data_IF_160812761588
#
_entry.id   IF_160812761588
#
_cell.length_a   1.000
_cell.length_b   1.000
_cell.length_c   1.000
_cell.angle_alpha   90.00
_cell.angle_beta   90.00
_cell.angle_gamma   90.00
#
_symmetry.space_group_name_H-M   'P 1'
#
loop_
_entity.id
_entity.type
_entity.pdbx_description
1 polymer ?
#
# COMPACT_ATOMS: atom_id res chain seq x y z
N UNK A 1 13.43 -4.48 -14.81
CA UNK A 1 13.37 -4.46 -12.94
C UNK A 1 13.63 -3.25 -12.46
N UNK A 2 13.39 -2.48 -11.58
CA UNK A 2 13.54 -1.47 -10.72
C UNK A 2 14.18 -1.80 -9.66
N UNK A 3 14.84 -0.94 -9.18
CA UNK A 3 16.44 -1.35 -7.94
C UNK A 3 15.37 -1.27 -6.61
N UNK A 4 15.41 -2.13 -5.93
CA UNK A 4 14.64 -2.68 -4.41
C UNK A 4 15.37 -1.71 -3.68
N UNK A 5 14.85 -0.67 -2.86
CA UNK A 5 15.64 0.00 -1.51
C UNK A 5 16.19 -0.94 -1.01
N UNK A 6 17.20 -0.68 -0.14
CA UNK A 6 18.03 -0.98 0.89
C UNK A 6 16.95 -1.33 2.41
N UNK A 7 16.88 -2.71 2.63
CA UNK A 7 16.03 -2.35 4.43
C UNK A 7 17.32 -2.64 5.41
N UNK A 8 18.69 -2.72 5.04
CA UNK A 8 19.37 -3.52 5.94
C UNK A 8 20.13 -2.65 7.24
N UNK A 9 18.64 -1.58 7.90
CA UNK A 9 19.23 -1.23 8.88
C UNK A 9 18.07 -1.58 9.60
N UNK A 10 17.14 -2.21 9.17
CA UNK A 10 15.49 -2.88 9.39
C UNK A 10 15.84 -3.57 10.54
N UNK A 11 15.74 -3.56 11.93
CA UNK A 11 15.70 -4.45 13.27
C UNK A 11 14.62 -5.61 12.95
N UNK A 12 14.55 -6.70 12.17
CA UNK A 12 13.62 -7.55 11.78
C UNK A 12 12.92 -8.68 12.91
N UNK A 13 13.82 -8.31 14.02
CA UNK A 13 13.25 -8.97 15.29
C UNK A 13 11.83 -8.38 15.61
N UNK A 14 11.64 -6.89 15.00
CA UNK A 14 9.85 -6.27 15.63
C UNK A 14 10.08 -5.42 14.75
N UNK A 15 9.93 -6.06 13.11
CA UNK A 15 9.52 -5.30 11.99
C UNK A 15 9.61 -6.26 11.34
N UNK A 16 8.73 -6.21 9.88
CA UNK A 16 8.48 -7.30 8.99
C UNK A 16 9.58 -7.05 7.93
N UNK A 17 10.31 -8.19 7.90
CA UNK A 17 11.38 -8.46 6.88
C UNK A 17 10.09 -8.47 5.19
N UNK A 18 11.18 -8.14 4.30
CA UNK A 18 10.56 -7.93 2.96
C UNK A 18 10.54 -9.52 2.17
N UNK A 19 9.51 -10.02 1.86
CA UNK A 19 9.71 -11.81 1.73
C UNK A 19 8.48 -11.62 0.12
N UNK A 20 8.50 -12.63 -0.05
CA UNK A 20 7.78 -12.76 -1.42
C UNK A 20 6.80 -12.19 -1.78
N UNK A 21 5.68 -12.13 -0.86
CA UNK A 21 4.46 -10.75 -1.12
C UNK A 21 5.15 -9.86 -0.94
N UNK A 22 6.05 -8.96 -0.72
CA UNK A 22 6.60 -7.85 -0.75
C UNK A 22 7.24 -7.60 -1.89
N UNK A 23 7.64 -8.28 -2.60
CA UNK A 23 8.48 -8.72 -3.54
C UNK A 23 7.24 -8.67 -4.82
N UNK A 24 6.18 -9.76 -4.45
CA UNK A 24 5.40 -9.55 -5.28
C UNK A 24 4.10 -8.12 -5.56
N UNK A 25 4.45 -7.51 -4.86
CA UNK A 25 3.96 -5.87 -4.70
C UNK A 25 4.65 -5.00 -5.40
N UNK A 26 6.51 -5.18 -5.35
CA UNK A 26 7.09 -4.43 -6.10
C UNK A 26 6.84 -4.70 -7.35
N UNK A 27 6.76 -6.19 -7.94
CA UNK A 27 7.02 -6.62 -9.71
C UNK A 27 5.33 -6.56 -10.08
N UNK A 28 4.24 -5.84 -9.17
CA UNK A 28 3.02 -5.17 -9.36
C UNK A 28 3.27 -4.67 -9.97
N UNK A 29 3.42 -3.50 -9.09
CA UNK A 29 3.39 -2.08 -9.31
C UNK A 29 4.33 -1.27 -10.50
N UNK A 30 5.03 -1.86 -10.55
CA UNK A 30 5.89 -2.24 -11.80
C UNK A 30 6.13 -2.39 -12.99
N UNK A 31 5.10 -3.28 -13.42
CA UNK A 31 4.98 -4.38 -14.16
C UNK A 31 4.26 -3.22 -15.83
N UNK A 32 4.57 -3.52 -16.56
CA UNK A 32 3.74 -3.04 -17.97
C UNK A 32 2.37 -2.83 -17.90
N UNK A 33 1.69 -3.39 -17.16
CA UNK A 33 0.30 -3.08 -17.63
C UNK A 33 -0.08 -2.02 -16.82
N UNK A 34 0.25 -2.23 -14.93
CA UNK A 34 -0.61 -1.62 -14.09
C UNK A 34 0.27 -0.18 -14.56
N UNK A 35 1.90 -0.14 -14.82
CA UNK A 35 2.53 1.42 -15.25
C UNK A 35 1.31 2.03 -16.23
N UNK A 36 1.03 1.42 -17.24
CA UNK A 36 -0.19 1.94 -17.59
C UNK A 36 -1.72 2.31 -17.56
N UNK A 37 -1.89 1.74 -16.58
CA UNK A 37 -2.96 2.16 -15.94
C UNK A 37 -3.05 3.12 -14.99
N UNK A 38 -1.55 3.08 -13.96
CA UNK A 38 -1.26 3.99 -13.36
C UNK A 38 -1.39 5.63 -14.11
N UNK A 39 -0.61 5.48 -14.79
CA UNK A 39 -0.12 6.77 -15.63
C UNK A 39 -1.61 7.17 -16.60
N UNK A 40 -2.25 6.12 -17.09
CA UNK A 40 -3.44 6.71 -17.84
C UNK A 40 -4.28 7.45 -16.35
N UNK A 41 -4.76 6.88 -15.40
CA UNK A 41 -5.45 7.32 -14.09
C UNK A 41 -4.63 8.79 -13.71
N UNK A 42 -3.89 8.87 -13.71
CA UNK A 42 -3.03 10.15 -13.16
C UNK A 42 -2.55 10.93 -13.59
N UNK A 43 -2.25 10.77 -14.85
CA UNK A 43 -1.89 11.67 -16.21
C UNK A 43 -2.97 12.72 -16.57
N UNK A 44 -3.80 11.56 -17.44
CA UNK A 44 -4.69 12.15 -17.82
C UNK A 44 -6.59 12.64 -17.56
N UNK A 45 -6.38 13.73 -15.92
CA UNK A 45 -7.90 14.19 -15.92
C UNK A 45 -7.48 15.72 -17.16
N UNK A 46 -7.76 15.61 -17.87
CA UNK A 46 -8.40 16.94 -18.48
C UNK A 46 -9.62 16.21 -18.90
N UNK A 47 -10.45 17.09 -18.21
CA UNK A 47 -11.74 16.94 -18.72
C UNK A 47 -11.93 17.96 -19.91
N UNK A 48 -11.97 17.95 -21.11
CA UNK A 48 -12.46 18.21 -22.24
C UNK A 48 -13.01 19.44 -21.91
N UNK A 49 -13.64 19.93 -20.66
CA UNK A 49 -14.84 21.10 -21.38
C UNK A 49 -14.07 22.00 -20.73
N UNK A 50 -13.20 22.79 -21.32
CA UNK A 50 -12.92 24.39 -20.83
C UNK A 50 -11.97 24.35 -21.79
N UNK A 51 -12.15 25.25 -23.21
CA UNK A 51 -10.96 25.71 -23.87
C UNK A 51 -10.47 26.96 -23.52
N UNK A 52 -10.48 27.67 -22.47
CA UNK A 52 -10.29 28.81 -22.14
C UNK A 52 -9.94 28.89 -20.98
N UNK A 53 -9.32 28.36 -19.86
CA UNK A 53 -8.31 28.24 -18.66
C UNK A 53 -7.49 28.29 -19.01
N UNK A 54 -6.19 28.78 -18.16
CA UNK A 54 -5.23 28.44 -17.78
C UNK A 54 -4.65 26.40 -17.86
N UNK A 55 -3.61 26.11 -18.30
CA UNK A 55 -3.55 24.88 -17.92
C UNK A 55 -3.50 24.14 -16.42
N UNK A 56 -4.87 23.66 -16.10
CA UNK A 56 -5.11 23.04 -14.89
C UNK A 56 -4.12 22.21 -14.67
N UNK A 57 -3.18 22.06 -13.53
CA UNK A 57 -2.10 21.01 -13.05
C UNK A 57 -3.07 20.13 -12.75
N UNK A 58 -2.92 18.64 -13.05
CA UNK A 58 -3.80 17.85 -11.89
C UNK A 58 -3.17 18.21 -10.51
N UNK A 59 -4.15 17.92 -9.47
CA UNK A 59 -2.81 18.02 -8.05
C UNK A 59 -2.50 16.92 -8.33
N UNK A 60 -1.42 16.65 -6.89
CA UNK A 60 -0.51 15.77 -6.93
C UNK A 60 -1.11 14.65 -6.70
N UNK A 61 -1.27 13.25 -6.80
CA UNK A 61 -1.44 11.94 -5.97
C UNK A 61 -0.58 12.05 -4.83
N UNK A 62 -1.81 11.61 -3.86
CA UNK A 62 -1.01 10.84 -2.23
C UNK A 62 -1.05 9.61 -2.74
N UNK A 63 -0.45 9.14 -2.45
CA UNK A 63 -0.11 7.75 -2.34
C UNK A 63 0.03 7.03 -1.03
N UNK A 64 -0.87 6.41 -0.50
CA UNK A 64 -0.70 5.82 1.43
C UNK A 64 -0.41 4.48 1.28
N UNK A 65 0.17 4.04 2.06
CA UNK A 65 0.73 2.67 2.33
C UNK A 65 0.32 2.32 3.58
N UNK A 66 -0.60 1.25 4.04
CA UNK A 66 -1.14 0.93 4.77
C UNK A 66 -0.24 -0.20 5.73
N UNK A 67 0.07 -0.72 7.18
CA UNK A 67 1.02 -1.83 7.23
C UNK A 67 2.57 -1.54 6.76
N UNK A 68 3.27 0.18 7.36
CA UNK A 68 4.19 -0.03 6.13
C UNK A 68 5.75 -1.15 6.40
N UNK A 69 5.40 -1.33 7.70
CA UNK A 69 6.52 -2.82 8.04
C UNK A 69 7.84 -1.66 7.91
N UNK A 70 8.83 -2.97 7.39
CA UNK A 70 10.33 -2.02 6.50
C UNK A 70 10.06 -1.01 6.03
N UNK A 71 8.84 -0.37 5.46
CA UNK A 71 8.87 0.60 4.23
C UNK A 71 9.33 0.18 2.81
N UNK A 72 9.55 -1.22 3.03
CA UNK A 72 10.54 -1.57 1.02
C UNK A 72 9.17 -0.54 -0.08
N UNK A 73 7.91 -1.11 0.32
CA UNK A 73 6.83 -1.08 -0.56
C UNK A 73 7.16 0.62 -1.08
N UNK A 74 6.65 1.47 0.10
CA UNK A 74 6.47 3.16 -0.26
C UNK A 74 7.60 3.65 -0.65
N UNK A 75 9.11 3.04 -0.11
CA UNK A 75 10.07 3.49 -0.98
C UNK A 75 10.17 3.16 -2.26
N UNK A 76 9.91 1.63 -2.39
CA UNK A 76 9.90 1.49 -4.02
C UNK A 76 9.07 2.53 -4.46
N UNK A 77 7.98 2.71 -4.49
CA UNK A 77 6.86 3.96 -5.19
C UNK A 77 7.54 4.86 -5.08
N UNK A 78 7.72 5.48 -3.51
CA UNK A 78 8.54 7.24 -3.39
C UNK A 78 9.65 6.84 -4.75
N UNK A 79 10.75 6.37 -4.62
CA UNK A 79 12.21 6.01 -5.67
C UNK A 79 11.96 6.03 -6.95
N UNK A 80 10.88 5.12 -7.43
CA UNK A 80 10.18 5.11 -9.05
C UNK A 80 9.51 5.87 -9.00
N UNK A 81 8.91 7.26 -8.61
CA UNK A 81 7.32 7.48 -8.70
C UNK A 81 7.22 7.78 -10.31
N UNK A 82 8.26 8.50 -10.84
CA UNK A 82 7.85 8.97 -12.42
C UNK A 82 7.55 7.56 -13.01
N UNK A 83 8.57 6.52 -13.37
CA UNK A 83 8.51 5.31 -13.55
C UNK A 83 7.10 4.50 -13.06
N UNK A 84 6.80 4.29 -12.05
CA UNK A 84 5.48 3.92 -11.85
C UNK A 84 4.20 4.68 -12.09
N UNK A 85 3.96 5.70 -11.71
CA UNK A 85 2.70 6.55 -11.84
C UNK A 85 3.25 7.43 -13.16
N UNK A 86 3.99 7.80 -13.57
CA UNK A 86 3.98 8.59 -15.12
C UNK A 86 4.33 10.66 -14.19
N UNK A 87 4.54 10.97 -13.07
CA UNK A 87 4.82 11.93 -12.53
C UNK A 87 6.15 12.13 -11.40
N UNK A 88 6.84 13.16 -11.72
CA UNK A 88 7.72 13.35 -10.42
C UNK A 88 6.98 14.44 -9.09
N UNK A 89 6.04 14.73 -9.41
CA UNK A 89 5.03 15.15 -7.91
C UNK A 89 4.03 14.44 -7.11
N UNK A 90 4.68 13.60 -7.22
CA UNK A 90 3.77 12.49 -6.22
C UNK A 90 4.25 12.28 -5.05
N UNK A 91 2.92 12.57 -4.23
CA UNK A 91 3.18 12.43 -2.42
C UNK A 91 3.21 11.19 -1.94
N UNK A 92 3.94 10.81 -1.00
CA UNK A 92 3.89 9.28 -0.52
C UNK A 92 3.93 9.60 1.13
N UNK A 93 2.86 8.59 1.96
CA UNK A 93 2.70 8.23 3.03
C UNK A 93 2.76 7.19 3.98
N UNK A 94 3.35 6.83 4.94
CA UNK A 94 3.02 5.22 5.92
C UNK A 94 2.02 5.61 6.63
N UNK A 95 1.31 4.53 7.26
CA UNK A 95 0.56 4.06 8.14
C UNK A 95 0.62 3.09 9.04
N UNK A 96 1.83 3.00 10.12
CA UNK A 96 1.41 1.49 10.63
C UNK A 96 1.04 1.43 11.91
N UNK A 97 0.29 0.52 12.49
CA UNK A 97 0.09 -0.23 14.11
C UNK A 97 2.03 0.12 14.81
N UNK A 98 2.71 0.02 14.65
CA UNK A 98 4.31 -0.41 15.08
C UNK A 98 4.90 1.04 14.96
N UNK A 99 5.28 1.80 15.84
CA UNK A 99 5.91 2.77 15.74
C UNK A 99 7.73 2.53 15.15
N UNK A 100 8.18 1.14 15.37
CA UNK A 100 9.23 0.73 14.59
C UNK A 100 9.41 0.81 13.53
N UNK A 101 8.25 0.29 13.25
CA UNK A 101 8.33 0.11 11.33
C UNK A 101 7.80 1.41 11.13
N UNK A 102 7.06 2.34 11.38
CA UNK A 102 7.20 4.11 10.49
C UNK A 102 8.37 4.43 10.95
N UNK A 103 9.43 3.95 12.10
CA UNK A 103 10.70 4.76 12.29
C UNK A 103 11.68 4.26 11.05
N UNK A 104 11.31 2.80 10.74
CA UNK A 104 12.62 1.65 9.62
C UNK A 104 11.86 2.60 8.35
N UNK A 105 10.53 2.69 8.10
CA UNK A 105 10.13 3.12 6.94
C UNK A 105 10.78 4.33 6.50
N UNK A 106 10.60 5.50 7.41
CA UNK A 106 11.24 6.80 7.46
C UNK A 106 13.06 6.78 7.03
N UNK A 107 13.71 6.20 7.99
CA UNK A 107 14.83 5.73 7.21
C UNK A 107 14.92 4.94 5.87
N UNK A 108 14.28 3.79 5.65
CA UNK A 108 14.16 3.12 4.28
C UNK A 108 14.03 4.11 2.98
N UNK A 109 12.96 5.18 3.09
CA UNK A 109 12.71 5.80 2.33
C UNK A 109 13.94 7.35 2.18
N UNK A 110 14.85 7.54 3.25
CA UNK A 110 15.32 8.42 3.04
C UNK A 110 16.90 8.09 2.55
N UNK A 111 16.87 7.01 2.85
CA UNK A 111 17.92 6.16 2.05
C UNK A 111 18.11 5.82 0.66
N UNK A 112 16.56 5.68 -0.05
CA UNK A 112 16.13 5.50 -1.36
C UNK A 112 16.24 6.68 -2.43
N UNK A 113 15.70 8.06 -1.40
CA UNK A 113 15.99 8.98 -1.92
C UNK A 113 17.70 9.45 -2.76
N UNK A 114 17.69 9.18 -1.17
CA UNK A 114 20.11 9.30 -0.89
C UNK A 114 20.26 9.04 -2.69
N UNK A 115 20.01 7.55 -2.67
CA UNK A 115 20.42 6.79 -3.92
C UNK A 115 19.65 7.01 -5.25
N UNK A 116 18.66 7.61 -5.36
CA UNK A 116 18.08 7.96 -6.29
C UNK A 116 18.91 9.43 -6.59
N UNK A 117 18.64 10.50 -5.73
CA UNK A 117 19.57 11.82 -6.09
C UNK A 117 21.33 11.60 -6.02
N UNK A 118 21.85 10.63 -6.05
CA UNK A 118 23.60 9.85 -6.07
C UNK A 118 23.47 9.85 -7.60
N UNK A 119 22.78 9.28 -8.19
CA UNK A 119 22.41 9.03 -9.85
C UNK A 119 21.18 10.82 -10.61
N UNK A 120 21.25 11.10 -10.02
CA UNK A 120 20.63 12.20 -10.67
C UNK A 120 18.89 12.09 -11.39
N UNK A 121 18.75 10.78 -10.10
CA UNK A 121 16.90 10.92 -10.86
C UNK A 121 16.48 11.34 -9.97
N UNK A 122 15.08 11.16 -10.46
CA UNK A 122 13.77 11.85 -9.69
C UNK A 122 13.00 11.23 -8.77
N UNK A 123 12.60 11.70 -7.61
CA UNK A 123 11.78 10.40 -6.61
C UNK A 123 10.84 11.29 -6.25
N UNK A 124 9.73 10.82 -5.95
CA UNK A 124 8.37 11.59 -4.91
C UNK A 124 8.77 12.17 -3.51
N UNK A 125 7.78 12.63 -2.94
CA UNK A 125 8.07 13.24 -1.74
C UNK A 125 7.65 12.44 -1.21
N UNK A 126 7.95 11.95 0.35
CA UNK A 126 7.88 11.50 1.46
C UNK A 126 7.26 12.26 2.14
N UNK A 127 5.87 12.38 2.62
CA UNK A 127 5.20 13.18 3.37
C UNK A 127 5.71 12.80 5.09
N UNK A 128 6.12 11.61 5.30
CA UNK A 128 6.62 10.70 6.65
C UNK A 128 5.45 9.87 6.95
N UNK A 129 5.77 9.03 7.97
CA UNK A 129 5.06 7.89 8.78
C UNK A 129 3.89 8.63 9.89
N UNK A 130 2.72 7.62 9.78
CA UNK A 130 1.84 8.15 10.66
C UNK A 130 1.38 6.69 11.32
N UNK A 131 1.84 7.05 13.00
CA UNK A 131 1.38 5.95 13.90
C UNK A 131 0.02 5.82 14.56
N UNK A 132 -0.78 4.94 13.64
CA UNK A 132 -2.30 5.14 13.57
C UNK A 132 -2.85 3.28 13.13
N UNK A 133 -3.74 2.80 13.05
CA UNK A 133 -4.71 1.91 13.07
C UNK A 133 -5.38 2.38 11.57
N UNK A 134 -4.94 1.19 10.57
CA UNK A 134 -5.28 1.51 9.47
C UNK A 134 -6.06 3.05 9.12
N UNK A 135 -7.22 3.46 8.26
CA UNK A 135 -6.96 4.96 7.66
C UNK A 135 -7.54 5.42 8.58
N UNK A 136 -7.97 5.38 10.17
CA UNK A 136 -8.71 6.35 11.07
C UNK A 136 -7.87 7.82 11.28
N UNK A 137 -6.37 7.50 10.77
CA UNK A 137 -5.77 8.91 10.35
C UNK A 137 -5.74 9.73 9.55
N UNK A 138 -6.19 9.07 8.38
CA UNK A 138 -6.64 9.73 7.20
C UNK A 138 -7.56 10.85 7.01
N UNK A 139 -7.59 12.20 6.53
CA UNK A 139 -8.60 12.58 5.67
C UNK A 139 -9.64 11.43 4.79
N UNK A 140 -10.69 12.38 4.98
CA UNK A 140 -11.68 11.00 3.96
C UNK A 140 -11.22 11.94 2.30
N UNK A 141 -11.92 10.83 1.49
CA UNK A 141 -11.35 11.32 -0.03
C UNK A 141 -10.02 12.16 -0.59
N UNK A 142 -9.07 11.32 0.02
CA UNK A 142 -7.72 12.46 -0.45
C UNK A 142 -6.61 11.09 -0.57
N UNK A 143 -7.21 9.87 -0.51
CA UNK A 143 -6.26 8.61 -0.88
C UNK A 143 -6.02 8.75 -2.37
N UNK A 144 -5.24 8.52 -3.62
CA UNK A 144 -5.03 8.59 -4.86
C UNK A 144 -5.16 7.28 -5.23
N UNK A 145 -3.80 6.68 -4.34
CA UNK A 145 -2.93 5.26 -4.36
C UNK A 145 -2.98 5.13 -2.93
N UNK A 146 -3.87 3.89 -2.86
CA UNK A 146 -3.89 2.79 -1.51
C UNK A 146 -2.65 1.48 -1.73
N UNK A 147 -2.25 1.20 -0.91
CA UNK A 147 -1.63 -0.03 -1.06
C UNK A 147 -1.46 -0.28 0.54
N UNK A 148 -2.02 -2.11 0.36
CA UNK A 148 -1.91 -2.89 1.65
C UNK A 148 -1.10 -4.08 1.29
N UNK A 149 -0.70 -4.58 2.02
CA UNK A 149 -0.11 -5.89 2.50
C UNK A 149 -0.33 -6.08 4.04
N UNK A 150 -1.38 -6.97 4.00
CA UNK A 150 -2.38 -7.14 5.73
C UNK A 150 -1.48 -8.20 6.26
N UNK A 151 -2.05 -8.34 7.62
CA UNK A 151 -1.85 -9.39 8.20
C UNK A 151 -2.57 -10.94 7.84
N UNK A 152 -2.33 -11.29 6.51
CA UNK A 152 -3.20 -12.24 6.36
C UNK A 152 -2.96 -13.67 6.77
N UNK A 153 -2.40 -14.13 7.52
CA UNK A 153 -2.64 -15.37 8.17
C UNK A 153 -3.48 -15.29 9.04
N UNK A 154 -4.42 -16.70 8.65
CA UNK A 154 -5.37 -17.01 9.63
C UNK A 154 -5.07 -17.07 10.94
N UNK A 155 -5.33 -16.81 11.98
CA UNK A 155 -5.01 -17.09 13.54
C UNK A 155 -6.83 -16.86 14.34
N UNK A 156 -6.65 -17.49 15.77
CA UNK A 156 -7.83 -18.10 16.51
C UNK A 156 -7.93 -16.25 16.81
N UNK A 157 -7.37 -15.79 16.98
CA UNK A 157 -7.54 -13.51 17.63
C UNK A 157 -6.50 -13.56 16.76
N UNK A 158 -7.09 -12.00 16.81
CA UNK A 158 -5.79 -10.49 16.69
C UNK A 158 -5.38 -10.60 18.23
N UNK A 159 -4.03 -10.22 17.65
CA UNK A 159 -3.21 -9.40 18.50
C UNK A 159 -3.55 -7.94 19.28
N UNK A 160 -3.55 -7.83 20.57
CA UNK A 160 -3.46 -6.54 20.77
C UNK A 160 -3.08 -5.05 20.39
N UNK A 161 -3.71 -4.59 20.03
CA UNK A 161 -2.63 -3.14 19.26
C UNK A 161 -2.50 -2.59 20.71
N UNK A 162 -0.76 -2.24 20.88
CA UNK A 162 -0.24 -1.75 22.14
C UNK A 162 -0.58 -0.47 22.23
N UNK A 163 -1.30 0.05 23.75
CA UNK A 163 -2.10 1.00 23.48
C UNK A 163 -1.11 2.22 24.08
N UNK A 164 0.07 2.24 24.40
CA UNK A 164 1.15 2.71 25.18
C UNK A 164 2.55 2.14 24.67
N UNK A 165 3.63 2.21 23.80
CA UNK A 165 4.69 1.92 24.04
C UNK A 165 5.49 2.92 24.91
N UNK A 166 5.88 3.00 26.46
CA UNK A 166 6.28 3.60 27.40
C UNK A 166 7.84 3.58 27.10
N UNK A 167 8.68 4.13 27.87
CA UNK A 167 10.46 4.47 27.43
C UNK A 167 10.62 2.98 28.20
N UNK A 168 10.09 1.87 28.56
CA UNK A 168 10.42 0.44 28.95
C UNK A 168 11.23 -0.23 27.96
N UNK A 169 12.03 -1.00 28.48
CA UNK A 169 13.44 -2.06 28.00
C UNK A 169 12.41 -3.36 27.30
N UNK A 170 12.61 -3.49 26.42
CA UNK A 170 12.43 -4.33 25.13
C UNK A 170 12.64 -5.71 26.03
N UNK A 171 11.83 -6.43 26.08
CA UNK A 171 11.47 -7.70 26.21
C UNK A 171 11.94 -8.56 24.78
N UNK A 172 11.97 -9.68 24.50
CA UNK A 172 11.51 -11.17 23.86
C UNK A 172 10.09 -10.47 23.68
N UNK A 173 9.33 -11.14 24.75
CA UNK A 173 7.78 -10.99 24.47
C UNK A 173 6.64 -9.85 23.80
N UNK A 174 7.76 -8.40 23.98
CA UNK A 174 7.63 -7.28 23.42
C UNK A 174 7.82 -7.26 21.74
N UNK A 175 8.76 -7.54 21.65
CA UNK A 175 9.62 -7.47 20.69
C UNK A 175 8.57 -8.73 19.63
N UNK A 176 8.50 -9.94 20.21
CA UNK A 176 7.30 -10.87 19.12
C UNK A 176 6.11 -10.26 19.63
N UNK A 177 5.40 -10.13 20.35
CA UNK A 177 4.17 -9.31 19.70
C UNK A 177 4.15 -8.38 18.76
N UNK A 178 4.68 -7.46 18.76
CA UNK A 178 5.22 -6.28 17.87
C UNK A 178 5.20 -7.08 16.38
N UNK A 179 6.19 -8.29 16.52
CA UNK A 179 5.98 -8.94 14.62
C UNK A 179 5.01 -9.86 14.79
N UNK A 180 3.92 -10.07 15.72
CA UNK A 180 2.88 -10.82 15.82
C UNK A 180 1.66 -9.73 14.43
N UNK A 181 1.76 -8.44 14.55
CA UNK A 181 0.57 -7.91 14.31
C UNK A 181 0.92 -7.86 12.79
N UNK A 182 2.20 -7.99 12.46
CA UNK A 182 2.15 -8.30 10.56
C UNK A 182 2.12 -9.20 10.00
N UNK A 183 1.90 -10.45 10.93
CA UNK A 183 1.13 -11.78 9.83
C UNK A 183 -0.13 -11.99 10.34
N UNK A 184 -0.60 -12.18 11.89
CA UNK A 184 -2.20 -12.24 12.23
C UNK A 184 -2.74 -11.50 11.60
N UNK A 185 -3.83 -12.30 11.17
CA UNK A 185 -4.83 -11.77 10.59
C UNK A 185 -6.43 -12.31 10.84
N UNK A 186 -6.34 -12.78 11.97
CA UNK A 186 -7.49 -13.74 12.61
C UNK A 186 -8.02 -14.23 11.63
N UNK A 187 -9.62 -14.04 12.01
CA UNK A 187 -10.67 -15.45 11.35
C UNK A 187 -10.41 -15.28 9.31
N UNK A 188 -9.88 -16.64 9.11
CA UNK A 188 -9.78 -16.82 7.89
C UNK A 188 -8.45 -16.06 6.98
N UNK A 189 -7.56 -15.21 7.70
CA UNK A 189 -6.90 -13.73 7.57
C UNK A 189 -7.43 -12.87 7.38
N UNK A 190 -8.35 -12.67 7.51
CA UNK A 190 -9.12 -11.01 7.05
C UNK A 190 -9.77 -10.44 8.06
N UNK A 191 -10.10 -10.13 8.97
CA UNK A 191 -10.49 -9.21 10.12
C UNK A 191 -9.81 -7.93 9.54
N UNK A 192 -8.53 -7.43 9.79
CA UNK A 192 -7.80 -6.41 9.54
C UNK A 192 -8.21 -6.34 7.89
N UNK A 193 -8.22 -6.93 6.82
CA UNK A 193 -8.26 -7.17 5.64
C UNK A 193 -9.81 -6.80 5.38
N UNK A 194 -10.91 -6.97 5.85
CA UNK A 194 -11.83 -6.43 6.21
C UNK A 194 -12.35 -4.96 6.19
N UNK A 195 -11.57 -5.22 7.66
CA UNK A 195 -11.97 -3.32 8.04
C UNK A 195 -11.52 -2.15 7.24
N UNK A 196 -9.96 -2.70 6.58
CA UNK A 196 -9.89 -1.72 5.43
C UNK A 196 -10.94 -1.46 4.29
N UNK A 197 -10.87 -3.21 3.77
CA UNK A 197 -12.20 -3.03 2.77
C UNK A 197 -13.60 -1.73 2.78
N UNK A 198 -14.08 -2.31 4.15
CA UNK A 198 -15.04 -1.64 4.73
C UNK A 198 -14.73 0.26 4.53
N UNK A 199 -13.72 0.88 4.36
CA UNK A 199 -13.25 2.04 4.79
C UNK A 199 -12.90 2.67 2.96
N UNK A 200 -12.71 1.81 2.76
CA UNK A 200 -12.14 2.16 0.93
C UNK A 200 -13.14 3.44 0.25
N UNK A 201 -14.38 3.26 0.60
CA UNK A 201 -15.51 4.10 0.09
C UNK A 201 -15.29 5.58 0.35
N UNK A 202 -15.07 5.71 1.96
CA UNK A 202 -14.93 7.31 2.48
C UNK A 202 -12.96 7.31 2.04
N UNK A 203 -12.03 6.31 2.09
CA UNK A 203 -10.80 7.23 2.20
C UNK A 203 -10.22 7.57 0.80
N UNK A 204 -11.15 6.73 0.05
CA UNK A 204 -10.33 6.84 -1.34
C UNK A 204 -11.00 8.07 -2.01
N UNK A 205 -9.76 8.97 -2.77
CA UNK A 205 -10.26 9.81 -4.06
C UNK A 205 -11.48 9.74 -4.87
N UNK A 206 -12.39 10.21 -4.81
CA UNK A 206 -13.43 9.97 -5.20
C UNK A 206 -13.18 10.08 -6.92
N UNK A 207 -12.46 10.64 -7.08
CA UNK A 207 -12.33 10.83 -8.77
C UNK A 207 -11.79 10.24 -9.61
N UNK A 208 -10.16 9.50 -8.76
CA UNK A 208 -9.26 9.16 -9.55
C UNK A 208 -9.15 7.62 -8.11
N UNK A 209 -9.10 7.13 -7.22
CA UNK A 209 -8.96 6.77 -6.17
C UNK A 209 -8.21 4.96 -6.82
N UNK A 210 -7.72 4.15 -5.85
CA UNK A 210 -7.19 3.30 -6.08
C UNK A 210 -6.69 2.17 -5.15
N UNK A 211 -6.88 1.22 -5.48
CA UNK A 211 -6.00 0.31 -3.90
C UNK A 211 -5.77 -0.60 -4.52
N UNK A 212 -4.52 -0.81 -4.28
CA UNK A 212 -3.76 -2.78 -4.11
C UNK A 212 -3.66 -3.13 -2.61
N UNK A 213 -3.91 -4.42 -3.12
CA UNK A 213 -4.53 -5.31 -1.95
C UNK A 213 -3.87 -6.80 -1.68
N UNK A 214 -3.07 -7.43 -0.94
CA UNK A 214 -2.18 -8.85 -1.53
C UNK A 214 -3.23 -9.55 -0.44
N UNK A 215 -3.47 -10.53 -0.47
CA UNK A 215 -4.18 -11.80 -0.53
C UNK A 215 -3.64 -13.06 -0.79
N UNK A 216 -3.94 -13.92 -0.07
CA UNK A 216 -3.36 -15.49 0.41
C UNK A 216 -4.60 -16.33 -0.08
N UNK A 217 -4.34 -17.53 -0.76
CA UNK A 217 -5.14 -18.54 -1.21
C UNK A 217 -6.54 -18.53 -0.14
N UNK A 218 -5.80 -18.88 1.18
CA UNK A 218 -7.04 -18.74 2.41
C UNK A 218 -7.78 -17.76 2.40
N UNK A 219 -7.51 -16.65 2.44
CA UNK A 219 -8.64 -15.06 2.27
C UNK A 219 -9.42 -15.65 1.09
N UNK A 220 -9.40 -16.22 0.60
CA UNK A 220 -10.26 -16.71 -0.59
C UNK A 220 -10.42 -15.01 -1.54
N UNK A 221 -9.64 -15.33 -2.50
CA UNK A 221 -9.62 -14.03 -3.19
C UNK A 221 -10.93 -13.53 -4.16
N UNK A 222 -11.50 -14.77 -5.07
CA UNK A 222 -12.39 -14.70 -5.67
C UNK A 222 -13.67 -14.45 -5.11
N UNK A 223 -14.29 -14.80 -3.37
CA UNK A 223 -15.34 -14.48 -3.10
C UNK A 223 -14.84 -13.08 -2.63
N UNK A 224 -13.71 -12.65 -2.10
CA UNK A 224 -13.61 -11.07 -1.49
C UNK A 224 -13.56 -10.38 -3.20
N UNK A 225 -12.97 -10.67 -4.25
CA UNK A 225 -14.01 -10.27 -5.24
C UNK A 225 -15.58 -9.99 -5.73
N UNK A 226 -15.92 -10.86 -5.36
CA UNK A 226 -17.51 -10.98 -5.86
C UNK A 226 -18.35 -10.23 -4.83
N UNK A 227 -17.58 -10.17 -3.78
CA UNK A 227 -18.32 -8.97 -2.62
C UNK A 227 -18.02 -7.55 -2.80
N UNK A 228 -16.95 -7.46 -3.54
CA UNK A 228 -16.43 -6.17 -3.78
C UNK A 228 -17.13 -5.41 -5.17
N UNK A 229 -17.49 -6.46 -6.31
CA UNK A 229 -18.41 -6.05 -7.33
C UNK A 229 -20.17 -6.01 -7.00
N UNK A 230 -20.03 -6.32 -5.79
CA UNK A 230 -21.58 -5.93 -5.58
C UNK A 230 -21.66 -4.28 -4.66
N UNK A 231 -20.71 -3.71 -4.53
CA UNK A 231 -20.54 -2.28 -4.23
C UNK A 231 -21.18 -1.27 -5.30
N UNK A 232 -21.80 -1.84 -6.13
CA UNK A 232 -22.03 -0.79 -7.23
C UNK A 232 -21.37 -0.41 -8.83
N UNK A 233 -21.67 0.02 -9.38
CA UNK A 233 -21.18 0.55 -10.75
C UNK A 233 -19.77 1.24 -11.02
N UNK A 234 -19.65 1.78 -9.62
CA UNK A 234 -18.57 3.11 -9.26
C UNK A 234 -17.57 2.38 -9.01
N UNK A 235 -17.21 0.87 -9.23
CA UNK A 235 -16.04 0.10 -8.67
C UNK A 235 -15.62 -1.09 -9.35
N UNK A 236 -14.48 -1.14 -9.63
CA UNK A 236 -13.91 -2.40 -10.33
C UNK A 236 -12.46 -3.31 -9.64
N UNK A 237 -13.24 -4.36 -9.53
CA UNK A 237 -11.74 -5.29 -9.16
C UNK A 237 -11.28 -6.04 -10.03
N UNK A 238 -9.95 -6.23 -9.76
CA UNK A 238 -9.37 -7.24 -11.06
C UNK A 238 -7.75 -7.86 -10.25
N UNK A 239 -8.16 -9.11 -10.78
CA UNK A 239 -6.44 -9.54 -9.86
C UNK A 239 -5.36 -9.02 -10.90
N UNK A 240 -4.14 -8.55 -10.27
CA UNK A 240 -3.66 -7.64 -11.34
C UNK A 240 -1.88 -8.20 -11.06
N UNK A 241 -1.55 -8.85 -9.87
CA UNK A 241 -0.37 -9.63 -9.86
C UNK A 241 -1.15 -11.11 -9.22
N UNK A 242 0.33 -12.64 -9.48
CA UNK A 242 -0.32 -13.46 -8.83
C UNK A 242 1.37 -13.95 -8.82
N UNK A 243 1.58 -14.62 -7.59
CA UNK A 243 3.39 -15.57 -7.21
C UNK A 243 2.92 -16.55 -8.66
N UNK A 244 2.23 -17.14 -9.28
CA UNK A 244 2.41 -18.53 -10.62
C UNK A 244 0.91 -19.72 -10.09
N UNK A 245 1.51 -20.50 -10.56
CA UNK A 245 1.11 -22.38 -10.35
C UNK A 245 1.74 -22.62 -9.16
N UNK A 246 2.48 -21.95 -8.49
CA UNK A 246 3.27 -22.79 -7.54
C UNK A 246 2.03 -23.58 -6.74
N UNK A 247 1.65 -24.96 -7.01
CA UNK A 247 0.13 -25.43 -6.44
C UNK A 247 0.94 -25.82 -4.90
N UNK A 248 0.20 -24.76 -3.97
CA UNK A 248 0.91 -24.69 -2.25
C UNK A 248 -0.38 -24.02 -1.64
N UNK A 249 -0.50 -23.57 -0.34
CA UNK A 249 -1.65 -23.31 0.61
C UNK A 249 -1.12 -21.32 0.18
N UNK A 250 0.31 -20.92 0.10
CA UNK A 250 0.92 -19.61 -0.28
C UNK A 250 0.34 -19.12 -1.19
N UNK A 251 -0.44 -19.04 -2.52
CA UNK A 251 -0.62 -18.96 -3.67
C UNK A 251 -1.17 -17.40 -3.05
N UNK A 252 -0.07 -15.94 -3.36
CA UNK A 252 -0.44 -14.71 -3.10
C UNK A 252 -1.17 -14.49 -4.69
N UNK A 253 -2.08 -13.68 -4.33
CA UNK A 253 -2.57 -12.32 -4.83
C UNK A 253 -2.53 -11.21 -4.99
N UNK A 254 -2.37 -10.17 -5.87
CA UNK A 254 -2.91 -8.90 -5.44
C UNK A 254 -4.00 -8.51 -6.25
N UNK A 255 -4.89 -7.89 -5.72
CA UNK A 255 -6.63 -7.48 -6.40
C UNK A 255 -5.82 -5.81 -6.01
N UNK A 256 -6.69 -5.11 -7.64
CA UNK A 256 -6.50 -3.97 -7.53
C UNK A 256 -8.14 -3.25 -6.95
N UNK A 257 -8.51 -2.86 -6.66
CA UNK A 257 -9.78 -1.79 -6.41
C UNK A 257 -9.85 -0.76 -7.00
N UNK A 258 -10.91 -0.16 -8.12
CA UNK A 258 -10.56 1.46 -8.93
C UNK A 258 -11.82 1.75 -8.59
N UNK A 259 -11.81 2.94 -8.39
CA UNK A 259 -13.11 4.38 -8.80
C UNK A 259 -13.17 4.00 -10.42
N UNK A 260 -14.30 4.00 -10.79
CA UNK A 260 -14.50 4.18 -12.73
C UNK A 260 -15.80 5.24 -12.56
N UNK A 261 -15.85 5.45 -13.48
CA UNK A 261 -16.87 6.63 -13.87
C UNK A 261 -18.31 6.01 -14.16
N UNK A 262 -19.24 6.38 -13.71
CA UNK A 262 -20.20 6.11 -14.15
C UNK A 262 -21.23 6.67 -15.34
N UNK A 263 -21.08 6.13 -16.44
CA UNK A 263 -21.83 6.34 -17.54
C UNK A 263 -23.44 6.64 -17.06
N UNK A 264 -23.30 7.72 -17.32
CA UNK A 264 -25.10 8.21 -16.25
C UNK A 264 -26.19 8.29 -18.17
#
# INVERSE_FOLDING_TARGET
MLPTPSTSHVAFQRVYEPAEDSYLLLDTLSSEAEKIFLHNRFLNNHSESTKNSSPSTSSSPLVVEIGTGSGVVVSFVNAHANTILGRTDVMTMGVDVNRFACQATEQTVGMAQEDQGSKGLPNGFFLGSVLGDLTLALRPGQVDLLIFNPPYVPTLELPHTPRVLGPQATSYDADSHLLSLSYAGGLDGMETTNRLLNSLDTVLSRARGCAYILLCAQNQPEIVKEEIRKWGKGWAVETVGSSGKKAGWEKLQIIRISRIAIDS
#
